data_IF_742390139750
#
_entry.id   IF_742390139750
#
_cell.length_a   1.000
_cell.length_b   1.000
_cell.length_c   1.000
_cell.angle_alpha   90.00
_cell.angle_beta   90.00
_cell.angle_gamma   90.00
#
_symmetry.space_group_name_H-M   'P 1'
#
loop_
_entity.id
_entity.type
_entity.pdbx_description
1 polymer ?
#
# COMPACT_ATOMS: atom_id res chain seq x y z
N UNK A 1 48.36 9.01 -3.42
CA UNK A 1 49.52 8.17 -3.75
C UNK A 1 48.75 7.15 -5.59
N UNK A 2 49.31 7.78 -6.60
CA UNK A 2 49.38 6.96 -7.76
C UNK A 2 50.55 5.91 -7.82
N UNK A 3 50.61 4.98 -6.99
CA UNK A 3 51.71 4.05 -6.60
C UNK A 3 52.65 3.90 -5.73
N UNK A 4 53.48 3.60 -5.17
CA UNK A 4 54.27 3.61 -4.45
C UNK A 4 55.45 3.80 -4.81
N UNK A 5 55.87 4.73 -6.12
CA UNK A 5 56.58 5.17 -7.01
C UNK A 5 57.53 4.72 -7.29
N UNK A 6 57.07 3.21 -7.72
CA UNK A 6 57.96 2.01 -8.16
C UNK A 6 57.52 1.60 -9.57
N UNK A 7 56.47 1.85 -9.77
CA UNK A 7 55.44 1.54 -10.86
C UNK A 7 55.92 2.06 -12.33
N UNK A 8 56.25 1.67 -12.76
CA UNK A 8 56.59 1.65 -14.28
C UNK A 8 55.24 1.70 -14.91
N UNK A 9 54.49 2.65 -15.19
CA UNK A 9 53.74 2.19 -16.16
C UNK A 9 53.41 1.22 -17.17
N UNK A 10 54.75 0.94 -17.83
CA UNK A 10 55.12 -0.11 -18.74
C UNK A 10 54.82 -1.27 -18.98
N UNK A 11 53.72 -1.92 -18.98
CA UNK A 11 53.40 -3.54 -18.94
C UNK A 11 52.19 -3.79 -18.88
N UNK A 12 52.02 -5.28 -19.53
CA UNK A 12 50.15 -5.81 -19.81
C UNK A 12 49.91 -6.02 -18.11
N UNK A 13 48.86 -5.44 -18.08
CA UNK A 13 48.39 -5.95 -16.53
C UNK A 13 47.67 -6.83 -16.50
N UNK A 14 47.83 -8.01 -14.89
CA UNK A 14 47.26 -8.94 -14.93
C UNK A 14 45.35 -8.55 -15.58
N UNK A 15 45.66 -9.56 -15.84
CA UNK A 15 43.41 -9.95 -15.88
C UNK A 15 42.95 -9.86 -14.55
N UNK A 16 43.50 -9.54 -13.43
CA UNK A 16 42.78 -9.10 -12.05
C UNK A 16 42.78 -7.77 -11.96
N UNK A 17 43.55 -7.01 -12.30
CA UNK A 17 43.88 -5.53 -12.03
C UNK A 17 42.77 -5.07 -13.57
N UNK A 18 42.73 -5.75 -14.55
CA UNK A 18 41.91 -5.38 -15.75
C UNK A 18 40.50 -5.16 -15.30
N UNK A 19 39.89 -6.11 -14.41
CA UNK A 19 38.30 -6.79 -13.98
C UNK A 19 38.29 -5.39 -12.82
N UNK A 20 39.26 -5.49 -12.07
CA UNK A 20 39.38 -4.65 -10.74
C UNK A 20 38.69 -2.91 -11.63
N UNK A 21 39.61 -2.63 -12.13
CA UNK A 21 39.51 -1.60 -13.26
C UNK A 21 38.24 -0.94 -13.73
N UNK A 22 37.45 -2.02 -15.02
CA UNK A 22 36.57 -2.37 -15.32
C UNK A 22 35.53 -2.27 -14.02
N UNK A 23 35.26 -2.55 -13.39
CA UNK A 23 34.17 -2.50 -12.13
C UNK A 23 34.15 -1.23 -12.02
N UNK A 24 35.50 -0.99 -10.94
CA UNK A 24 35.90 0.59 -10.67
C UNK A 24 35.26 1.61 -11.66
N UNK A 25 35.16 1.72 -12.91
CA UNK A 25 34.55 2.79 -14.28
C UNK A 25 33.70 3.11 -14.73
N UNK A 26 32.32 1.92 -13.77
CA UNK A 26 31.31 2.42 -14.01
C UNK A 26 30.30 3.55 -13.74
N UNK A 27 30.77 4.29 -12.85
CA UNK A 27 30.30 5.50 -12.21
C UNK A 27 30.86 6.68 -12.03
N UNK A 28 32.08 6.94 -13.46
CA UNK A 28 32.98 7.80 -13.71
C UNK A 28 33.28 8.18 -14.84
N UNK A 29 32.90 9.44 -15.21
CA UNK A 29 33.12 10.65 -16.52
C UNK A 29 34.60 10.81 -16.14
N UNK A 30 35.21 10.07 -17.14
CA UNK A 30 36.62 10.62 -17.41
C UNK A 30 36.76 11.33 -18.48
N UNK A 31 36.92 12.92 -18.12
CA UNK A 31 37.61 13.86 -19.62
C UNK A 31 38.49 14.46 -19.37
N UNK A 32 39.32 13.76 -20.68
CA UNK A 32 40.59 14.29 -20.99
C UNK A 32 40.61 15.77 -21.16
N UNK A 33 41.28 16.59 -20.77
CA UNK A 33 41.30 18.05 -21.14
C UNK A 33 42.64 18.45 -21.92
N UNK A 34 43.04 19.53 -22.52
CA UNK A 34 44.40 19.48 -22.91
C UNK A 34 44.80 21.05 -21.74
N UNK A 35 46.21 21.35 -22.04
CA UNK A 35 46.54 22.35 -21.09
C UNK A 35 46.19 23.90 -20.89
N UNK A 36 44.88 24.30 -21.74
CA UNK A 36 44.37 25.39 -22.18
C UNK A 36 42.29 24.58 -21.06
N UNK A 37 42.51 23.23 -20.49
CA UNK A 37 41.28 23.09 -20.55
C UNK A 37 39.97 22.67 -20.94
N UNK A 38 40.52 22.36 -22.00
CA UNK A 38 39.37 22.35 -23.32
C UNK A 38 39.15 20.91 -23.38
N UNK A 39 37.89 20.23 -23.09
CA UNK A 39 37.89 18.75 -23.12
C UNK A 39 38.26 18.34 -24.80
N UNK A 40 39.25 17.33 -24.33
CA UNK A 40 39.09 16.60 -25.92
C UNK A 40 38.21 15.31 -25.67
N UNK A 41 37.67 14.89 -26.94
CA UNK A 41 36.37 14.07 -26.76
C UNK A 41 37.46 12.45 -27.07
N UNK A 42 37.05 12.01 -26.21
CA UNK A 42 37.96 10.42 -25.82
C UNK A 42 36.90 9.50 -26.64
N UNK A 43 37.14 8.39 -27.47
CA UNK A 43 36.04 7.40 -27.95
C UNK A 43 35.77 6.89 -26.42
N UNK A 44 34.40 6.39 -25.81
CA UNK A 44 33.99 5.53 -25.16
C UNK A 44 34.59 4.14 -25.33
N UNK A 45 35.68 3.62 -24.97
CA UNK A 45 35.97 2.51 -25.04
C UNK A 45 36.54 2.35 -23.40
N UNK A 46 36.95 1.39 -23.35
CA UNK A 46 36.70 0.03 -21.64
C UNK A 46 38.40 1.07 -21.91
N UNK A 47 38.94 1.24 -22.76
CA UNK A 47 40.36 1.81 -22.16
C UNK A 47 40.64 3.02 -23.55
N UNK A 48 40.87 4.39 -22.64
CA UNK A 48 41.26 5.32 -23.21
C UNK A 48 42.62 5.00 -24.16
N UNK A 49 42.63 4.70 -25.51
CA UNK A 49 43.96 4.69 -26.23
C UNK A 49 44.19 5.65 -27.17
N UNK A 50 45.29 6.05 -26.57
CA UNK A 50 45.29 7.40 -27.43
C UNK A 50 45.90 7.10 -28.78
N UNK A 51 45.65 7.28 -29.72
CA UNK A 51 45.43 7.00 -31.08
C UNK A 51 46.39 8.21 -31.79
N UNK A 52 48.40 8.61 -32.05
CA UNK A 52 48.43 9.74 -32.33
C UNK A 52 50.07 10.10 -32.25
N UNK A 53 50.68 9.53 -31.51
CA UNK A 53 51.76 9.29 -31.25
C UNK A 53 52.54 8.44 -32.59
N UNK A 54 53.80 9.12 -32.99
CA UNK A 54 54.30 8.67 -34.10
C UNK A 54 55.73 7.98 -33.69
N UNK A 55 55.80 7.36 -32.40
CA UNK A 55 56.39 6.57 -31.81
C UNK A 55 56.81 5.04 -31.53
N UNK A 56 57.45 4.93 -32.89
CA UNK A 56 57.66 3.73 -32.99
C UNK A 56 58.27 2.93 -31.79
N UNK A 57 57.85 1.96 -31.50
CA UNK A 57 58.14 1.25 -30.38
C UNK A 57 57.30 1.02 -29.16
N UNK A 58 56.43 1.78 -28.84
CA UNK A 58 55.04 1.74 -27.55
C UNK A 58 53.89 1.75 -28.21
N UNK A 59 53.27 0.68 -28.47
CA UNK A 59 52.23 0.40 -29.29
C UNK A 59 50.29 0.82 -28.17
N UNK A 60 50.86 0.73 -26.57
CA UNK A 60 49.49 0.60 -25.75
C UNK A 60 50.07 1.12 -25.00
N UNK A 61 49.36 2.80 -24.51
CA UNK A 61 48.88 3.46 -23.30
C UNK A 61 47.88 3.39 -22.60
N UNK A 62 48.29 2.99 -21.00
CA UNK A 62 46.95 2.96 -20.55
C UNK A 62 46.53 4.06 -19.81
N UNK A 63 45.94 4.83 -19.51
CA UNK A 63 45.25 5.84 -18.31
C UNK A 63 44.96 5.10 -16.85
N UNK A 64 46.06 5.08 -16.29
CA UNK A 64 45.76 4.25 -14.94
C UNK A 64 44.86 5.44 -14.24
N UNK A 65 43.63 5.29 -14.18
CA UNK A 65 42.95 6.27 -12.70
C UNK A 65 42.58 5.48 -11.73
N UNK A 66 43.02 6.03 -10.57
CA UNK A 66 42.94 5.76 -9.00
C UNK A 66 41.72 6.81 -8.62
N UNK A 67 40.61 5.58 -8.14
CA UNK A 67 39.65 6.30 -7.76
C UNK A 67 39.76 6.63 -6.42
N UNK A 68 39.62 8.41 -6.16
CA UNK A 68 39.60 8.69 -4.65
C UNK A 68 38.34 9.64 -4.47
N UNK A 69 38.06 10.00 -3.36
CA UNK A 69 37.43 11.24 -3.26
C UNK A 69 38.24 12.55 -2.40
N UNK A 70 37.89 13.55 -3.43
CA UNK A 70 38.98 14.52 -2.33
C UNK A 70 37.94 14.49 -1.25
N UNK A 71 38.67 14.52 0.22
CA UNK A 71 38.26 14.84 1.63
C UNK A 71 38.55 16.91 1.97
N UNK A 72 37.44 17.23 2.46
CA UNK A 72 37.96 18.40 2.90
C UNK A 72 37.02 18.35 3.93
N UNK A 73 37.60 18.72 5.71
CA UNK A 73 37.41 18.66 6.92
C UNK A 73 36.65 17.36 7.57
N UNK A 74 37.12 15.99 6.57
CA UNK A 74 37.06 15.05 7.16
C UNK A 74 35.45 14.44 6.17
N UNK A 75 35.15 15.38 5.55
CA UNK A 75 33.83 14.75 4.48
C UNK A 75 34.16 14.69 3.17
N UNK A 76 33.26 14.05 2.44
CA UNK A 76 33.48 13.84 0.66
C UNK A 76 33.63 15.24 0.18
N UNK A 77 34.03 16.01 -0.67
CA UNK A 77 34.01 17.07 -1.32
C UNK A 77 33.18 16.96 -2.40
N UNK A 78 31.95 17.65 -2.91
CA UNK A 78 31.49 18.01 -3.81
C UNK A 78 32.60 18.77 -5.62
N UNK A 79 33.78 19.43 -4.75
CA UNK A 79 34.58 19.93 -5.85
C UNK A 79 34.82 18.59 -6.53
N UNK A 80 34.75 18.71 -8.21
CA UNK A 80 36.28 18.12 -8.77
C UNK A 80 37.53 18.60 -9.08
N UNK A 81 38.43 17.65 -8.64
CA UNK A 81 40.32 17.39 -8.10
C UNK A 81 40.36 17.03 -9.72
N UNK A 82 41.60 18.06 -9.59
CA UNK A 82 42.36 17.36 -10.88
C UNK A 82 43.75 16.72 -10.96
N UNK A 83 44.03 15.50 -11.59
CA UNK A 83 45.14 15.20 -11.09
C UNK A 83 46.25 15.19 -12.44
N UNK A 84 46.98 16.56 -12.07
CA UNK A 84 48.39 16.77 -12.81
C UNK A 84 49.45 15.72 -13.01
N UNK A 85 49.33 14.95 -14.22
CA UNK A 85 50.63 13.97 -14.78
C UNK A 85 51.40 14.79 -14.99
N UNK A 86 52.52 15.36 -14.24
CA UNK A 86 54.22 15.68 -14.22
C UNK A 86 54.21 14.70 -14.79
N UNK A 87 55.33 14.73 -16.12
CA UNK A 87 56.08 13.91 -15.92
C UNK A 87 55.84 12.61 -16.03
N UNK A 88 54.91 12.02 -15.38
CA UNK A 88 54.87 10.86 -15.37
C UNK A 88 54.10 9.50 -15.67
N UNK A 89 53.40 10.05 -16.78
CA UNK A 89 52.64 9.20 -17.51
C UNK A 89 52.94 9.39 -18.55
N UNK A 90 54.62 7.77 -18.74
CA UNK A 90 54.48 7.24 -20.34
C UNK A 90 54.73 7.83 -21.17
N UNK A 91 55.49 9.45 -21.23
CA UNK A 91 55.99 9.57 -22.23
C UNK A 91 58.25 9.90 -22.21
N UNK A 92 58.43 8.72 -22.32
CA UNK A 92 59.44 8.19 -21.94
C UNK A 92 60.26 9.23 -22.87
N UNK A 93 60.48 10.62 -22.94
CA UNK A 93 61.45 11.06 -23.54
C UNK A 93 61.56 12.36 -23.36
N UNK A 94 62.93 13.21 -22.32
CA UNK A 94 62.85 14.30 -22.07
C UNK A 94 62.82 15.66 -23.52
N UNK A 95 62.54 15.19 -24.56
CA UNK A 95 62.71 16.06 -25.59
C UNK A 95 61.25 16.57 -26.00
N UNK A 96 59.89 15.63 -25.64
CA UNK A 96 58.64 15.77 -26.04
C UNK A 96 58.24 17.35 -25.69
N UNK A 97 57.51 17.86 -26.77
CA UNK A 97 56.85 19.27 -26.66
C UNK A 97 55.99 19.69 -25.85
N UNK A 98 55.24 18.12 -25.21
CA UNK A 98 54.01 18.09 -25.01
C UNK A 98 53.96 18.48 -23.13
N UNK A 99 52.98 19.49 -23.25
CA UNK A 99 52.61 20.20 -21.93
C UNK A 99 52.44 19.29 -20.90
N UNK A 100 51.96 19.51 -19.62
CA UNK A 100 51.08 18.64 -19.05
C UNK A 100 50.12 18.23 -19.51
N UNK A 101 49.39 17.07 -19.09
CA UNK A 101 47.71 16.79 -19.51
C UNK A 101 47.12 16.88 -18.38
N UNK A 102 46.05 17.94 -17.87
CA UNK A 102 45.38 17.62 -16.91
C UNK A 102 44.23 16.60 -17.46
N UNK A 103 44.21 15.63 -16.17
CA UNK A 103 42.90 14.50 -16.39
C UNK A 103 42.12 15.15 -15.04
N UNK A 104 41.12 15.60 -15.92
CA UNK A 104 39.52 16.33 -14.59
C UNK A 104 38.76 14.82 -14.61
N UNK A 105 39.09 14.39 -13.07
CA UNK A 105 37.89 13.28 -12.95
C UNK A 105 36.89 13.66 -12.40
N UNK A 106 35.58 13.81 -12.92
CA UNK A 106 34.65 14.48 -12.33
C UNK A 106 33.90 13.05 -11.56
N UNK A 107 33.99 12.88 -10.58
CA UNK A 107 33.51 11.63 -9.56
C UNK A 107 31.54 11.97 -9.33
N UNK A 108 31.04 11.97 -10.25
CA UNK A 108 29.50 11.93 -9.93
C UNK A 108 29.01 11.24 -8.33
N UNK A 109 28.53 12.14 -7.44
CA UNK A 109 28.11 12.35 -5.98
C UNK A 109 26.39 11.53 -6.73
N UNK A 110 26.59 10.13 -5.75
CA UNK A 110 25.88 9.29 -6.42
C UNK A 110 24.73 8.99 -5.04
N UNK A 111 23.08 9.15 -4.82
CA UNK A 111 22.20 8.59 -4.42
C UNK A 111 21.58 6.95 -3.51
N UNK A 112 21.42 7.05 -2.80
CA UNK A 112 21.33 5.53 -2.99
C UNK A 112 19.33 5.33 -3.07
N UNK A 113 18.26 4.63 -4.23
CA UNK A 113 17.09 4.19 -3.76
C UNK A 113 17.22 2.82 -3.06
N UNK A 114 16.47 2.66 -1.87
CA UNK A 114 16.22 1.40 -1.32
C UNK A 114 14.85 0.74 -1.57
N UNK A 115 14.98 0.02 -2.84
CA UNK A 115 13.90 -0.63 -3.51
C UNK A 115 13.62 -2.21 -2.81
N UNK A 116 12.43 -2.05 -2.30
CA UNK A 116 12.06 -4.06 -1.80
C UNK A 116 10.86 -3.70 -2.50
N UNK A 117 10.37 -5.43 -2.16
CA UNK A 117 8.89 -5.83 -2.52
C UNK A 117 8.86 -6.98 -1.73
N UNK A 118 7.44 -7.15 -1.47
CA UNK A 118 6.62 -8.15 -0.95
C UNK A 118 6.90 -9.37 -1.88
N UNK A 119 5.98 -10.74 -0.87
CA UNK A 119 5.69 -12.16 -1.74
C UNK A 119 4.89 -11.49 -2.83
N UNK A 120 4.57 -12.04 -3.89
CA UNK A 120 3.56 -12.30 -4.96
C UNK A 120 4.10 -11.37 -6.08
N UNK A 121 4.97 -10.39 -6.32
CA UNK A 121 5.42 -9.46 -7.48
C UNK A 121 6.57 -9.03 -7.52
N UNK A 122 7.57 -8.07 -7.93
CA UNK A 122 8.61 -7.73 -8.38
C UNK A 122 8.49 -6.47 -8.74
N UNK A 123 9.64 -5.61 -8.12
CA UNK A 123 9.81 -4.43 -8.27
C UNK A 123 11.55 -4.24 -9.66
N UNK A 124 11.31 -3.52 -10.50
CA UNK A 124 12.40 -3.89 -11.78
C UNK A 124 12.75 -2.09 -11.50
N UNK A 125 13.95 -1.39 -11.66
CA UNK A 125 15.14 -1.82 -10.81
C UNK A 125 15.29 -3.30 -9.72
N UNK A 126 15.41 -4.16 -9.68
CA UNK A 126 15.21 -5.33 -8.74
C UNK A 126 15.21 -4.74 -7.54
N UNK A 127 14.92 -5.55 -6.37
CA UNK A 127 15.02 -5.07 -5.09
C UNK A 127 16.00 -5.03 -4.51
N UNK A 128 16.85 -3.99 -3.48
CA UNK A 128 18.19 -4.10 -3.08
C UNK A 128 18.29 -2.15 -3.12
N UNK A 129 19.51 -2.15 -3.26
CA UNK A 129 20.23 -0.75 -3.16
C UNK A 129 20.55 -0.28 -4.90
N UNK A 130 20.03 0.91 -4.83
CA UNK A 130 20.04 1.07 -6.59
C UNK A 130 20.27 2.73 -6.49
N UNK A 131 22.34 2.43 -7.23
CA UNK A 131 22.89 3.88 -7.07
C UNK A 131 22.15 4.86 -8.25
N UNK A 132 22.08 5.83 -7.86
CA UNK A 132 21.57 7.56 -9.08
C UNK A 132 22.85 8.15 -8.64
N UNK A 133 23.15 8.68 -9.87
CA UNK A 133 23.89 9.54 -10.13
C UNK A 133 22.79 11.45 -9.67
N UNK A 134 23.31 11.92 -8.50
CA UNK A 134 22.88 12.84 -8.19
C UNK A 134 22.14 13.67 -9.58
N UNK A 135 20.69 14.23 -9.07
CA UNK A 135 20.07 15.18 -9.81
C UNK A 135 19.40 14.24 -11.53
N UNK A 136 20.05 12.76 -10.87
CA UNK A 136 19.63 12.35 -12.33
C UNK A 136 18.50 11.72 -12.03
N UNK A 137 17.47 11.05 -12.66
CA UNK A 137 15.99 10.39 -12.10
C UNK A 137 16.08 8.64 -12.69
N UNK A 138 14.95 7.90 -11.84
CA UNK A 138 15.24 6.68 -11.87
C UNK A 138 13.87 6.15 -11.70
N UNK A 139 13.92 5.21 -12.69
CA UNK A 139 11.83 4.73 -12.65
C UNK A 139 11.71 3.38 -12.70
N UNK A 140 11.03 3.28 -11.38
CA UNK A 140 10.95 1.81 -10.98
C UNK A 140 9.37 1.21 -11.25
N UNK A 141 9.43 0.10 -12.19
CA UNK A 141 8.29 -0.37 -12.91
C UNK A 141 7.73 -1.51 -11.52
N UNK A 142 6.67 -1.87 -11.35
CA UNK A 142 6.24 -2.71 -10.16
C UNK A 142 5.42 -4.06 -10.59
N UNK A 143 5.28 -5.08 -10.99
CA UNK A 143 4.54 -6.15 -11.90
C UNK A 143 4.49 -7.50 -11.09
N UNK A 144 3.16 -7.38 -10.22
CA UNK A 144 1.97 -8.20 -10.04
C UNK A 144 2.55 -9.51 -10.29
N UNK A 145 2.85 -11.01 -9.86
CA UNK A 145 2.61 -12.00 -9.83
C UNK A 145 1.45 -12.53 -10.29
N UNK A 146 1.09 -13.50 -11.52
CA UNK A 146 -0.26 -14.00 -11.77
C UNK A 146 -1.17 -13.85 -10.74
N UNK A 147 -2.82 -14.00 -10.73
CA UNK A 147 -3.26 -13.75 -9.87
C UNK A 147 -3.46 -12.66 -8.52
N UNK A 148 -2.28 -11.84 -8.58
CA UNK A 148 -2.33 -10.58 -7.73
C UNK A 148 -2.41 -9.49 -8.60
N UNK A 149 -2.58 -8.35 -7.59
CA UNK A 149 -2.57 -6.86 -8.22
C UNK A 149 -1.36 -6.34 -7.04
N UNK A 150 -1.12 -5.02 -7.31
CA UNK A 150 -0.42 -4.14 -6.61
C UNK A 150 -1.46 -3.30 -5.88
N UNK A 151 -1.49 -3.88 -4.41
CA UNK A 151 -1.88 -3.25 -3.30
C UNK A 151 -1.82 -1.96 -3.03
N UNK A 152 -0.35 -1.64 -3.08
CA UNK A 152 -0.18 -0.12 -2.72
C UNK A 152 1.54 -0.17 -2.97
N UNK A 153 2.12 1.31 -3.06
CA UNK A 153 3.43 1.31 -3.29
C UNK A 153 3.73 2.26 -2.25
N UNK A 154 4.69 2.28 -1.43
CA UNK A 154 5.48 3.30 -0.52
C UNK A 154 6.57 4.20 -1.07
N UNK A 155 6.33 5.39 -0.58
CA UNK A 155 7.75 5.90 -1.17
C UNK A 155 8.32 7.00 0.43
N UNK A 156 9.28 6.77 0.56
CA UNK A 156 9.71 7.20 1.59
C UNK A 156 8.75 7.04 2.81
N UNK A 157 8.26 5.93 2.96
CA UNK A 157 7.42 5.39 3.93
C UNK A 157 5.71 5.96 3.65
N UNK A 158 5.72 6.55 2.74
CA UNK A 158 3.95 7.18 2.47
C UNK A 158 3.71 6.55 1.42
N UNK A 159 2.14 6.37 1.02
CA UNK A 159 1.44 5.12 0.33
C UNK A 159 1.27 6.79 -1.12
N UNK A 160 1.92 6.27 -2.47
CA UNK A 160 1.59 6.48 -3.23
C UNK A 160 0.76 5.87 -4.22
N UNK A 161 -0.15 5.40 -3.70
CA UNK A 161 -1.39 4.55 -4.36
C UNK A 161 -0.72 3.24 -5.51
N UNK A 162 -1.62 2.00 -5.93
CA UNK A 162 -1.57 0.76 -6.56
C UNK A 162 -0.56 1.19 -7.73
N UNK A 163 0.47 2.11 -7.76
CA UNK A 163 0.67 2.18 -9.55
C UNK A 163 2.02 1.79 -9.65
N UNK A 164 2.06 1.05 -11.20
CA UNK A 164 2.50 0.16 -11.87
C UNK A 164 3.89 0.99 -12.29
N UNK A 165 4.18 1.86 -11.64
CA UNK A 165 5.62 2.35 -12.29
C UNK A 165 5.69 3.68 -11.62
N UNK A 166 6.95 4.39 -10.65
CA UNK A 166 7.24 5.31 -10.00
C UNK A 166 8.08 6.17 -10.21
N UNK A 167 8.68 7.10 -10.60
CA UNK A 167 9.82 8.06 -11.11
C UNK A 167 10.31 8.91 -10.31
N UNK A 168 11.42 8.92 -9.22
CA UNK A 168 12.03 9.30 -8.60
C UNK A 168 12.94 10.50 -9.49
N UNK A 169 12.61 11.65 -9.56
CA UNK A 169 13.06 13.03 -10.61
C UNK A 169 13.67 14.03 -10.04
N UNK A 170 14.93 13.88 -10.45
CA UNK A 170 16.23 15.14 -9.59
C UNK A 170 16.75 14.22 -8.47
N UNK A 171 17.11 13.02 -8.36
CA UNK A 171 17.39 12.39 -7.41
C UNK A 171 18.31 13.45 -6.52
N UNK A 172 18.31 14.25 -5.16
CA UNK A 172 19.40 14.66 -4.91
C UNK A 172 19.32 14.12 -3.18
N UNK A 173 18.74 13.51 -2.91
CA UNK A 173 18.71 12.66 -1.61
C UNK A 173 18.48 11.15 -1.71
N UNK A 174 18.22 10.06 -0.69
CA UNK A 174 18.42 8.72 -0.34
C UNK A 174 17.04 8.84 -0.33
N UNK A 175 16.53 7.71 -0.54
CA UNK A 175 14.93 7.36 -0.78
C UNK A 175 14.90 5.48 -0.62
N UNK A 176 13.58 5.50 -0.08
CA UNK A 176 13.10 4.34 -0.37
C UNK A 176 12.10 3.84 -1.01
N UNK A 177 11.45 2.99 -1.60
CA UNK A 177 10.26 2.12 -2.57
C UNK A 177 9.97 1.07 -1.86
N UNK A 178 8.99 0.97 -1.76
CA UNK A 178 8.51 -0.56 -0.88
C UNK A 178 7.46 -0.93 -1.83
N UNK A 179 6.84 -1.56 -2.36
CA UNK A 179 5.73 -2.93 -3.72
C UNK A 179 5.02 -3.44 -2.73
N UNK A 180 3.86 -3.38 -2.39
CA UNK A 180 3.02 -4.60 -1.58
C UNK A 180 2.09 -4.93 -2.80
N UNK A 181 1.38 -6.57 -2.49
CA UNK A 181 0.38 -7.10 -3.14
C UNK A 181 -0.31 -7.87 -2.39
N UNK A 182 -1.68 -7.52 -3.44
CA UNK A 182 -3.15 -8.51 -3.21
C UNK A 182 -3.64 -9.52 -4.20
N UNK A 183 -3.38 -10.71 -3.64
CA UNK A 183 -4.25 -11.73 -4.68
C UNK A 183 -5.44 -10.97 -5.28
N UNK A 184 -5.38 -10.83 -6.54
CA UNK A 184 -6.87 -11.04 -7.25
C UNK A 184 -7.68 -11.83 -7.17
N UNK A 185 -8.76 -11.43 -6.65
CA UNK A 185 -10.00 -12.49 -6.79
C UNK A 185 -10.25 -12.65 -7.64
N UNK A 186 -9.95 -13.74 -8.33
CA UNK A 186 -10.18 -14.42 -9.69
C UNK A 186 -11.93 -15.46 -9.48
N UNK A 187 -12.59 -14.18 -10.08
CA UNK A 187 -14.14 -14.80 -10.07
C UNK A 187 -13.93 -16.31 -10.69
N UNK A 188 -14.48 -17.18 -9.79
CA UNK A 188 -14.60 -18.49 -10.38
C UNK A 188 -15.58 -18.78 -11.66
N UNK A 189 -15.66 -19.22 -12.77
CA UNK A 189 -16.17 -19.01 -14.35
C UNK A 189 -17.61 -19.06 -13.60
N UNK A 190 -18.39 -18.20 -12.99
CA UNK A 190 -20.10 -18.07 -13.05
C UNK A 190 -19.74 -16.37 -12.37
N UNK A 191 -19.65 -15.57 -12.86
CA UNK A 191 -19.87 -14.19 -12.22
C UNK A 191 -20.94 -13.73 -12.42
N UNK A 192 -21.48 -13.41 -10.93
CA UNK A 192 -22.71 -12.78 -10.75
C UNK A 192 -22.57 -11.62 -11.62
N UNK A 193 -23.99 -11.14 -11.99
CA UNK A 193 -24.26 -10.05 -12.65
C UNK A 193 -23.98 -8.72 -12.14
N UNK A 194 -23.75 -8.92 -10.95
CA UNK A 194 -23.76 -7.45 -9.44
C UNK A 194 -22.47 -7.33 -8.76
N UNK A 195 -21.44 -6.57 -9.48
CA UNK A 195 -20.71 -5.91 -8.59
C UNK A 195 -20.33 -6.41 -7.33
N UNK A 196 -19.58 -7.05 -6.75
CA UNK A 196 -18.92 -7.76 -5.39
C UNK A 196 -18.23 -5.90 -4.74
N UNK A 197 -18.52 -5.29 -4.10
CA UNK A 197 -17.14 -4.22 -3.77
C UNK A 197 -16.24 -5.23 -3.36
N UNK A 198 -14.99 -4.35 -3.57
CA UNK A 198 -13.76 -4.43 -3.35
C UNK A 198 -13.10 -4.72 -2.21
N UNK A 199 -13.03 -5.49 -1.43
CA UNK A 199 -12.14 -4.78 0.14
C UNK A 199 -10.85 -3.63 0.10
N UNK A 200 -10.64 -4.00 -0.96
CA UNK A 200 -9.19 -2.47 -1.03
C UNK A 200 -10.59 -1.16 -0.51
N UNK A 201 -11.38 -1.12 -1.72
CA UNK A 201 -12.04 0.07 -1.80
C UNK A 201 -12.88 0.49 -0.91
N UNK A 202 -13.33 -0.82 0.07
CA UNK A 202 -14.17 -0.02 1.54
C UNK A 202 -13.17 -0.04 2.76
N UNK A 203 -12.44 -0.94 2.50
CA UNK A 203 -11.71 -1.32 3.79
C UNK A 203 -12.35 -2.46 4.78
N UNK A 204 -13.00 -3.39 3.63
CA UNK A 204 -14.41 -3.75 4.63
C UNK A 204 -13.95 -5.34 4.27
N UNK A 205 -13.66 -6.57 5.30
CA UNK A 205 -13.70 -7.72 4.61
C UNK A 205 -14.96 -8.49 4.03
N UNK A 206 -14.58 -8.14 2.46
CA UNK A 206 -16.43 -8.74 2.26
C UNK A 206 -15.51 -9.84 1.80
N UNK A 207 -14.27 -11.08 1.56
CA UNK A 207 -14.49 -11.95 1.52
C UNK A 207 -14.36 -13.00 2.25
N UNK A 208 -13.96 -12.87 3.94
CA UNK A 208 -13.66 -13.55 4.66
C UNK A 208 -15.01 -14.14 5.63
N UNK A 209 -15.76 -14.79 5.47
CA UNK A 209 -16.90 -14.59 6.09
C UNK A 209 -17.06 -15.27 7.27
N UNK A 210 -16.48 -14.41 8.39
CA UNK A 210 -16.37 -14.21 9.77
C UNK A 210 -17.79 -13.85 10.51
N UNK A 211 -17.97 -14.80 11.30
CA UNK A 211 -19.69 -14.72 12.21
C UNK A 211 -18.78 -13.03 12.58
N UNK A 212 -19.67 -12.00 12.77
CA UNK A 212 -19.11 -10.37 13.26
C UNK A 212 -20.36 -10.02 14.51
N UNK A 213 -21.79 -10.59 14.64
CA UNK A 213 -22.83 -11.08 15.56
C UNK A 213 -21.98 -12.14 16.44
N UNK A 214 -22.16 -11.72 17.69
CA UNK A 214 -21.58 -12.36 19.14
C UNK A 214 -22.86 -12.88 19.73
N UNK A 215 -23.61 -13.84 20.15
CA UNK A 215 -25.14 -14.02 20.87
C UNK A 215 -24.53 -14.02 22.19
N UNK A 216 -25.96 -13.63 23.11
CA UNK A 216 -25.70 -13.90 24.15
C UNK A 216 -25.40 -15.31 24.94
N UNK A 217 -24.80 -14.75 26.12
CA UNK A 217 -24.77 -16.62 26.96
C UNK A 217 -25.75 -17.02 27.47
N UNK A 218 -26.86 -16.67 26.75
CA UNK A 218 -27.94 -17.75 27.26
C UNK A 218 -28.54 -18.41 25.65
N UNK A 219 -28.21 -17.97 24.63
CA UNK A 219 -27.92 -18.99 23.48
C UNK A 219 -28.81 -17.95 22.93
N UNK A 220 -29.59 -16.99 23.32
CA UNK A 220 -29.97 -16.15 22.14
C UNK A 220 -29.02 -14.84 21.90
N UNK A 221 -29.29 -14.51 20.37
CA UNK A 221 -29.31 -13.33 19.63
C UNK A 221 -29.93 -12.12 19.58
N UNK A 222 -30.97 -11.91 20.09
CA UNK A 222 -32.15 -10.91 20.28
C UNK A 222 -32.55 -10.06 18.92
N UNK A 223 -32.64 -10.83 18.08
CA UNK A 223 -33.18 -9.86 16.73
C UNK A 223 -33.90 -8.75 16.60
N UNK A 224 -34.90 -8.58 17.33
CA UNK A 224 -36.50 -7.57 17.55
C UNK A 224 -35.86 -6.57 18.70
N UNK A 225 -34.39 -6.60 19.30
CA UNK A 225 -34.07 -5.76 20.45
C UNK A 225 -33.47 -4.81 19.58
N UNK A 226 -33.48 -3.00 19.54
CA UNK A 226 -32.80 -2.20 19.33
C UNK A 226 -31.38 -2.47 19.04
N UNK A 227 -30.46 -1.89 18.40
CA UNK A 227 -29.28 -2.50 18.32
C UNK A 227 -28.21 -1.06 19.27
N UNK A 228 -27.34 -0.65 20.28
CA UNK A 228 -27.01 0.38 20.49
C UNK A 228 -25.62 0.73 19.61
N UNK A 229 -25.53 2.33 19.89
CA UNK A 229 -24.10 2.63 18.96
C UNK A 229 -23.05 1.96 19.51
N UNK A 230 -22.69 1.46 20.33
CA UNK A 230 -21.12 0.66 20.96
C UNK A 230 -21.23 -0.36 20.16
N UNK A 231 -22.02 -1.45 20.17
CA UNK A 231 -22.93 -2.89 19.38
C UNK A 231 -22.25 -2.25 17.58
N UNK A 232 -22.60 -1.44 16.83
CA UNK A 232 -22.48 -1.03 15.81
C UNK A 232 -20.75 -0.75 15.31
N UNK A 233 -20.77 -0.13 16.22
CA UNK A 233 -19.49 0.51 16.11
C UNK A 233 -18.50 -0.92 16.22
N UNK A 234 -18.29 -2.26 17.30
CA UNK A 234 -17.80 -3.18 17.28
C UNK A 234 -18.32 -3.72 15.78
N UNK A 235 -19.41 -3.72 15.67
CA UNK A 235 -19.27 -4.72 14.47
C UNK A 235 -18.24 -4.35 13.21
N UNK A 236 -18.39 -2.87 12.97
CA UNK A 236 -17.56 -2.30 11.75
C UNK A 236 -16.19 -2.32 11.62
N UNK A 237 -15.95 -2.31 13.33
CA UNK A 237 -14.37 -2.38 13.85
C UNK A 237 -14.38 -3.89 13.57
N UNK A 238 -14.90 -4.66 13.52
CA UNK A 238 -14.69 -6.71 13.35
C UNK A 238 -14.40 -7.04 11.67
N UNK A 239 -15.39 -5.78 11.27
CA UNK A 239 -15.47 -5.97 9.58
C UNK A 239 -14.36 -5.65 8.92
N UNK A 240 -13.62 -4.70 10.06
CA UNK A 240 -12.42 -3.74 9.12
C UNK A 240 -11.46 -4.94 8.19
N UNK A 241 -10.54 -4.96 7.17
CA UNK A 241 -9.57 -6.10 6.89
C UNK A 241 -8.51 -5.76 8.22
N UNK A 242 -7.69 -6.74 8.35
CA UNK A 242 -6.54 -6.70 8.86
C UNK A 242 -5.81 -5.84 8.88
N UNK A 243 -5.49 -5.38 7.83
CA UNK A 243 -4.39 -4.54 7.26
C UNK A 243 -5.03 -3.09 8.04
N UNK A 244 -6.36 -2.83 7.25
CA UNK A 244 -6.64 -1.09 8.26
C UNK A 244 -7.18 -0.87 9.47
N UNK A 245 -7.84 -2.37 10.22
CA UNK A 245 -7.67 -2.42 11.50
C UNK A 245 -5.74 -2.04 12.24
N UNK A 246 -5.23 -2.44 11.88
CA UNK A 246 -4.08 -2.84 12.53
C UNK A 246 -3.41 -1.24 12.46
N UNK A 247 -3.51 -0.88 11.40
CA UNK A 247 -2.75 1.25 10.98
C UNK A 247 -3.78 1.74 11.47
N UNK A 248 -5.13 2.01 11.93
CA UNK A 248 -5.60 2.89 12.66
C UNK A 248 -6.00 2.28 14.24
N UNK A 249 -5.56 1.38 14.76
CA UNK A 249 -5.66 0.67 15.97
C UNK A 249 -5.51 1.68 17.21
N UNK A 250 -6.45 2.14 17.64
CA UNK A 250 -6.38 3.10 18.57
C UNK A 250 -7.34 2.69 19.99
N UNK A 251 -6.67 3.29 21.37
CA UNK A 251 -7.79 2.91 22.57
C UNK A 251 -8.21 4.52 22.68
N UNK A 252 -7.71 5.58 22.45
CA UNK A 252 -7.54 6.98 22.68
C UNK A 252 -8.87 7.30 21.95
N UNK A 253 -9.85 8.10 22.68
CA UNK A 253 -10.77 8.66 22.16
C UNK A 253 -10.82 10.18 23.20
N UNK A 254 -12.16 11.00 22.48
CA UNK A 254 -12.02 12.07 23.25
C UNK A 254 -13.66 12.37 23.80
N UNK A 255 -14.14 11.32 24.09
CA UNK A 255 -15.87 11.04 24.59
C UNK A 255 -15.92 11.13 26.37
N UNK A 256 -16.55 11.70 26.40
CA UNK A 256 -16.41 11.63 27.50
C UNK A 256 -17.33 10.58 28.98
N UNK A 257 -18.15 10.23 28.03
CA UNK A 257 -18.85 8.77 28.19
C UNK A 257 -18.49 6.74 27.44
N UNK A 258 -17.18 7.42 27.30
CA UNK A 258 -16.22 6.27 26.93
C UNK A 258 -14.75 6.14 27.42
N UNK A 259 -15.20 5.09 28.93
CA UNK A 259 -13.94 5.09 29.75
C UNK A 259 -13.04 3.92 29.08
N UNK A 260 -11.63 4.02 28.78
CA UNK A 260 -10.96 3.40 28.46
C UNK A 260 -11.18 1.82 28.95
N UNK A 261 -11.64 1.46 29.68
CA UNK A 261 -12.06 0.06 30.25
C UNK A 261 -13.09 -0.46 29.64
N UNK A 262 -14.46 0.21 28.57
CA UNK A 262 -15.17 -0.28 28.32
C UNK A 262 -15.17 -1.06 27.06
N UNK A 263 -15.65 -2.11 27.08
CA UNK A 263 -15.69 -3.37 26.38
C UNK A 263 -15.54 -2.83 24.60
N UNK A 264 -16.24 -1.77 24.20
CA UNK A 264 -16.60 -0.74 23.20
C UNK A 264 -15.19 -0.05 22.76
N UNK A 265 -14.19 0.19 23.12
CA UNK A 265 -13.20 1.15 23.64
C UNK A 265 -12.77 1.43 22.30
N UNK A 266 -11.79 0.29 22.45
CA UNK A 266 -10.95 0.25 20.83
C UNK A 266 -11.61 0.17 19.57
N UNK A 267 -12.60 -0.46 19.71
CA UNK A 267 -13.81 -0.05 18.84
C UNK A 267 -14.06 1.50 18.24
N UNK A 268 -14.78 2.17 18.83
CA UNK A 268 -14.93 3.48 18.65
C UNK A 268 -14.22 4.64 19.06
N UNK A 269 -12.62 4.14 19.50
CA UNK A 269 -11.71 5.19 19.50
C UNK A 269 -10.60 4.49 17.83
N UNK A 270 -11.01 3.71 17.19
CA UNK A 270 -10.46 3.10 16.05
C UNK A 270 -11.45 3.97 15.09
N UNK A 271 -12.42 4.33 15.32
CA UNK A 271 -13.26 4.20 13.99
C UNK A 271 -13.97 5.75 13.90
N UNK A 272 -13.24 6.14 15.70
CA UNK A 272 -13.03 7.89 15.47
C UNK A 272 -12.35 8.36 14.92
N UNK A 273 -11.23 7.67 15.31
CA UNK A 273 -10.27 8.54 14.54
C UNK A 273 -9.99 8.28 13.19
N UNK A 274 -10.44 7.50 12.44
CA UNK A 274 -11.04 6.87 11.09
C UNK A 274 -12.18 8.22 11.06
N UNK A 275 -12.77 8.72 11.21
CA UNK A 275 -14.10 9.42 10.75
C UNK A 275 -14.81 8.85 10.49
N UNK A 276 -14.92 7.84 10.72
CA UNK A 276 -16.08 7.03 10.16
C UNK A 276 -17.33 6.94 11.17
N UNK A 277 -17.16 7.24 12.65
CA UNK A 277 -18.11 7.42 13.51
C UNK A 277 -17.75 8.96 14.11
N UNK A 278 -18.94 9.43 14.80
CA UNK A 278 -18.73 10.49 15.51
C UNK A 278 -20.00 10.43 16.46
N UNK A 279 -18.98 11.17 17.53
CA UNK A 279 -19.54 11.79 18.49
C UNK A 279 -20.89 12.95 18.28
N UNK A 280 -21.45 13.58 19.76
CA UNK A 280 -22.39 14.45 19.87
C UNK A 280 -21.45 15.50 19.93
N UNK A 281 -22.26 17.28 19.90
CA UNK A 281 -21.64 18.06 20.24
C UNK A 281 -21.08 18.40 21.18
N UNK A 282 -21.65 17.61 22.41
CA UNK A 282 -21.95 17.81 23.65
C UNK A 282 -20.78 16.81 24.54
N UNK A 283 -19.33 16.48 23.57
CA UNK A 283 -18.88 15.65 23.71
C UNK A 283 -18.93 14.09 24.45
N UNK A 284 -20.03 13.83 23.76
CA UNK A 284 -20.35 12.34 24.12
C UNK A 284 -20.59 11.24 23.07
N UNK A 285 -20.27 10.41 23.27
CA UNK A 285 -20.35 9.13 22.22
C UNK A 285 -22.21 8.49 21.97
N UNK A 286 -22.90 8.78 23.35
CA UNK A 286 -23.98 7.77 23.38
C UNK A 286 -23.76 6.09 23.75
N UNK A 287 -22.88 5.54 24.22
CA UNK A 287 -22.42 4.09 24.11
C UNK A 287 -23.71 2.96 23.85
N UNK A 288 -24.53 4.10 24.89
CA UNK A 288 -25.42 2.51 25.66
C UNK A 288 -27.29 3.33 24.55
N UNK A 289 -27.17 4.36 23.99
CA UNK A 289 -28.19 4.81 23.21
C UNK A 289 -28.70 3.69 22.06
N UNK A 290 -29.37 3.77 21.68
CA UNK A 290 -30.24 2.95 20.32
C UNK A 290 -29.72 3.83 19.08
N UNK A 291 -29.27 2.87 18.17
CA UNK A 291 -28.89 4.27 16.81
C UNK A 291 -29.94 4.35 15.96
N UNK A 292 -30.01 5.11 15.26
CA UNK A 292 -31.24 5.62 14.54
C UNK A 292 -30.76 5.10 12.94
N UNK A 293 -31.60 4.69 12.17
CA UNK A 293 -31.79 4.63 10.45
C UNK A 293 -30.88 5.59 9.92
N UNK A 294 -30.91 6.17 10.19
CA UNK A 294 -30.12 7.90 9.25
C UNK A 294 -28.54 7.93 10.19
N UNK A 295 -28.27 7.54 11.33
CA UNK A 295 -26.66 7.45 11.76
C UNK A 295 -26.17 6.24 11.51
N UNK A 296 -26.98 4.91 11.33
CA UNK A 296 -26.67 3.64 10.48
C UNK A 296 -26.15 3.69 9.31
N UNK A 297 -26.61 4.66 8.09
CA UNK A 297 -26.57 5.07 7.24
C UNK A 297 -25.28 5.44 6.94
N UNK A 298 -25.27 6.55 7.64
CA UNK A 298 -24.28 7.32 7.13
C UNK A 298 -22.99 6.64 7.75
N UNK A 299 -22.80 5.85 8.61
CA UNK A 299 -21.64 4.98 9.51
C UNK A 299 -21.39 4.27 8.31
N UNK A 300 -22.37 3.33 7.38
CA UNK A 300 -21.94 2.39 6.08
C UNK A 300 -21.37 3.35 5.03
N UNK A 301 -22.20 4.50 4.74
CA UNK A 301 -21.77 5.24 3.92
C UNK A 301 -20.23 5.81 3.66
N UNK A 302 -19.64 6.16 4.88
CA UNK A 302 -18.49 6.95 5.22
C UNK A 302 -17.21 5.75 4.81
N UNK A 303 -17.48 4.22 4.44
CA UNK A 303 -16.45 3.32 4.05
C UNK A 303 -16.77 3.86 2.72
N UNK A 304 -17.53 4.46 1.51
CA UNK A 304 -17.34 5.03 0.74
C UNK A 304 -17.12 6.04 0.27
N UNK A 305 -16.08 6.99 -0.06
CA UNK A 305 -15.65 8.06 0.09
C UNK A 305 -16.07 8.81 -0.95
N UNK A 306 -16.04 8.04 -2.40
CA UNK A 306 -16.60 8.41 -3.76
C UNK A 306 -17.83 8.42 -4.19
N UNK A 307 -18.94 7.99 -3.09
CA UNK A 307 -20.12 7.32 -3.17
C UNK A 307 -21.13 8.00 -3.99
N UNK A 308 -21.91 7.64 -4.49
CA UNK A 308 -22.90 8.66 -5.63
C UNK A 308 -24.00 9.14 -4.34
N UNK A 309 -23.80 10.56 -4.40
CA UNK A 309 -24.86 11.48 -3.98
C UNK A 309 -25.70 11.84 -4.67
N UNK A 310 -26.50 11.29 -5.82
CA UNK A 310 -27.62 11.02 -6.35
C UNK A 310 -28.54 11.00 -5.57
N UNK A 311 -29.58 12.51 -5.21
CA UNK A 311 -30.82 12.00 -4.47
C UNK A 311 -31.35 10.92 -3.94
N UNK A 312 -31.68 10.16 -3.36
CA UNK A 312 -32.41 9.09 -3.10
C UNK A 312 -34.25 9.48 -2.89
N UNK A 313 -34.93 8.71 -3.20
CA UNK A 313 -36.36 9.09 -3.36
C UNK A 313 -37.28 9.45 -2.54
N UNK A 314 -36.55 9.08 -1.61
CA UNK A 314 -37.51 9.58 -0.23
C UNK A 314 -37.90 10.88 0.27
N UNK A 315 -39.41 10.48 0.77
CA UNK A 315 -40.21 11.72 1.47
C UNK A 315 -39.93 12.79 2.19
N UNK A 316 -38.80 12.06 2.97
CA UNK A 316 -38.75 12.15 4.82
C UNK A 316 -37.42 12.61 5.17
N UNK A 317 -36.54 13.05 3.54
CA UNK A 317 -35.01 13.09 3.53
C UNK A 317 -34.15 14.08 3.53
N UNK A 318 -35.39 15.21 2.73
CA UNK A 318 -35.14 16.34 1.84
C UNK A 318 -34.39 17.21 3.22
N UNK A 319 -34.66 17.36 3.73
CA UNK A 319 -33.76 18.92 4.41
C UNK A 319 -32.98 18.11 6.19
N UNK A 320 -32.99 16.45 6.11
CA UNK A 320 -32.13 15.65 6.81
C UNK A 320 -30.73 15.76 6.58
N UNK A 321 -29.67 15.82 7.83
CA UNK A 321 -28.88 16.05 7.88
C UNK A 321 -27.76 14.81 6.78
N UNK A 322 -28.89 13.73 7.22
CA UNK A 322 -27.66 12.20 6.51
C UNK A 322 -28.55 12.22 4.49
N UNK A 323 -28.99 13.27 4.52
CA UNK A 323 -29.20 12.84 2.85
C UNK A 323 -28.34 12.42 2.19
N UNK A 324 -27.48 12.76 2.37
CA UNK A 324 -25.99 12.10 1.31
C UNK A 324 -25.68 11.08 1.33
N UNK A 325 -25.25 10.86 2.96
CA UNK A 325 -25.05 9.54 3.01
C UNK A 325 -26.19 8.45 2.72
N UNK A 326 -27.83 9.04 3.27
CA UNK A 326 -28.70 8.00 3.03
C UNK A 326 -28.82 7.73 1.35
N UNK A 327 -28.34 8.55 0.46
CA UNK A 327 -28.14 8.51 -0.73
C UNK A 327 -27.76 7.80 -1.17
N UNK A 328 -26.32 8.25 -0.82
CA UNK A 328 -25.14 7.05 -1.33
C UNK A 328 -25.46 5.34 -0.81
N UNK A 329 -25.94 5.46 0.58
CA UNK A 329 -26.04 3.63 0.54
C UNK A 329 -27.12 3.28 0.56
N UNK A 330 -28.27 3.73 -0.38
CA UNK A 330 -29.81 3.62 -1.25
C UNK A 330 -28.78 3.47 -2.82
N UNK A 331 -28.09 4.06 -3.10
CA UNK A 331 -27.33 3.99 -4.46
C UNK A 331 -26.52 3.01 -4.60
N UNK A 332 -25.85 2.40 -3.29
CA UNK A 332 -24.90 1.07 -3.42
C UNK A 332 -25.68 0.08 -2.64
N UNK A 333 -27.84 0.15 -2.86
CA UNK A 333 -28.52 -0.57 -2.77
C UNK A 333 -28.19 -2.03 -1.24
N UNK A 334 -27.69 -0.50 -0.42
CA UNK A 334 -27.51 -1.41 0.59
C UNK A 334 -28.68 -1.25 2.23
N UNK A 335 -29.27 -0.06 1.72
CA UNK A 335 -30.62 0.36 2.01
C UNK A 335 -31.67 0.36 1.19
N UNK A 336 -32.39 0.02 2.27
CA UNK A 336 -34.36 0.06 1.61
C UNK A 336 -35.01 1.07 1.66
N UNK A 337 -35.86 1.86 1.51
CA UNK A 337 -36.91 2.56 2.20
C UNK A 337 -38.34 1.48 2.45
N UNK A 338 -38.97 2.15 2.86
CA UNK A 338 -40.77 1.51 2.89
C UNK A 338 -41.48 1.79 1.70
N UNK A 339 -42.62 0.81 1.68
CA UNK A 339 -43.57 1.21 0.63
C UNK A 339 -44.17 2.06 0.20
N UNK A 340 -44.38 3.05 1.71
CA UNK A 340 -44.97 4.32 1.53
C UNK A 340 -43.79 5.60 0.96
N UNK A 341 -42.81 5.32 0.80
CA UNK A 341 -42.04 6.39 0.28
C UNK A 341 -41.14 6.71 0.78
N UNK A 342 -41.20 6.19 2.35
CA UNK A 342 -40.07 6.81 3.42
C UNK A 342 -39.12 5.85 3.77
N UNK A 343 -38.11 6.70 4.36
CA UNK A 343 -36.85 6.34 4.85
C UNK A 343 -37.06 5.62 6.21
N UNK A 344 -37.48 6.65 6.99
CA UNK A 344 -37.68 6.32 8.42
C UNK A 344 -36.12 7.23 9.07
N UNK A 345 -35.59 8.52 8.84
CA UNK A 345 -34.37 8.43 9.48
C UNK A 345 -33.93 8.40 10.80
N UNK A 346 -34.99 8.94 11.75
CA UNK A 346 -35.26 8.71 13.25
C UNK A 346 -35.86 7.48 13.71
N UNK A 347 -36.09 6.98 13.06
CA UNK A 347 -36.68 5.70 13.93
C UNK A 347 -35.61 4.70 13.97
N UNK A 348 -35.43 3.96 15.52
CA UNK A 348 -34.51 2.95 15.94
C UNK A 348 -34.43 1.83 14.92
N UNK A 349 -33.49 1.03 14.92
CA UNK A 349 -32.65 0.20 13.89
C UNK A 349 -32.72 -0.87 14.82
N UNK A 350 -33.65 -1.99 14.71
CA UNK A 350 -33.16 -3.38 15.03
C UNK A 350 -32.17 -4.22 15.04
N UNK A 351 -31.42 -5.16 15.74
CA UNK A 351 -29.84 -6.13 15.64
C UNK A 351 -30.64 -6.66 14.31
N UNK A 352 -31.67 -6.81 13.87
CA UNK A 352 -32.05 -8.11 12.83
C UNK A 352 -31.70 -6.94 11.10
N UNK A 353 -32.55 -6.07 11.45
CA UNK A 353 -32.55 -4.79 10.54
C UNK A 353 -30.58 -4.42 10.16
N UNK A 354 -30.00 -4.25 11.08
CA UNK A 354 -28.48 -4.20 11.15
C UNK A 354 -27.92 -5.24 10.16
N UNK A 355 -28.48 -6.61 11.16
CA UNK A 355 -27.27 -7.32 10.40
C UNK A 355 -27.84 -7.55 8.72
N UNK A 356 -29.43 -7.77 8.64
CA UNK A 356 -29.57 -7.70 7.08
C UNK A 356 -28.96 -6.34 6.25
N UNK A 357 -28.95 -5.08 6.71
CA UNK A 357 -27.71 -4.05 6.49
C UNK A 357 -26.67 -4.50 5.71
N UNK A 358 -25.86 -4.81 6.99
CA UNK A 358 -24.41 -5.28 6.89
C UNK A 358 -24.21 -6.30 6.11
N UNK A 359 -25.16 -7.41 5.80
CA UNK A 359 -24.94 -8.73 5.21
C UNK A 359 -25.04 -7.68 3.17
N UNK A 360 -25.96 -6.67 3.37
CA UNK A 360 -26.40 -6.48 1.96
C UNK A 360 -24.46 -5.46 1.78
N UNK A 361 -24.25 -4.68 2.46
CA UNK A 361 -22.69 -3.70 2.32
C UNK A 361 -21.68 -4.69 2.08
N UNK A 362 -21.27 -5.81 2.50
CA UNK A 362 -20.57 -6.92 2.77
C UNK A 362 -20.95 -8.51 1.26
N UNK A 363 -22.10 -7.69 0.77
CA UNK A 363 -22.62 -9.03 -0.25
C UNK A 363 -22.88 -10.23 -0.03
N UNK A 364 -23.08 -10.37 1.38
CA UNK A 364 -22.81 -11.74 1.98
C UNK A 364 -24.75 -12.14 2.42
N UNK A 365 -25.20 -13.12 1.35
CA UNK A 365 -26.81 -13.22 1.32
C UNK A 365 -27.08 -14.71 0.74
N UNK A 366 -27.19 -15.78 1.71
CA UNK A 366 -27.89 -16.72 1.13
C UNK A 366 -29.28 -16.20 0.59
N UNK A 367 -29.66 -17.27 -0.14
CA UNK A 367 -31.06 -17.06 -0.68
C UNK A 367 -32.26 -17.82 -0.06
N UNK A 368 -31.86 -18.90 0.32
CA UNK A 368 -32.88 -19.99 0.94
C UNK A 368 -31.69 -20.84 2.28
N UNK A 369 -32.95 -21.57 2.84
CA UNK A 369 -32.24 -22.40 3.76
C UNK A 369 -31.02 -23.41 3.28
N UNK A 370 -31.41 -23.63 1.91
CA UNK A 370 -30.87 -24.84 1.75
C UNK A 370 -29.42 -24.30 1.05
N UNK A 371 -28.93 -23.06 0.97
CA UNK A 371 -27.81 -22.38 0.91
C UNK A 371 -27.17 -22.31 2.51
N UNK A 372 -28.03 -22.76 3.29
CA UNK A 372 -26.96 -23.23 4.69
C UNK A 372 -26.46 -24.21 5.25
N UNK A 373 -26.07 -24.32 6.29
CA UNK A 373 -25.25 -25.67 6.72
C UNK A 373 -26.16 -26.29 7.85
N UNK A 374 -26.29 -27.84 7.83
CA UNK A 374 -27.31 -28.36 8.87
C UNK A 374 -26.64 -28.38 10.30
N UNK A 375 -25.56 -28.06 10.31
CA UNK A 375 -24.64 -28.22 11.42
C UNK A 375 -24.10 -26.90 12.00
N UNK A 376 -24.82 -25.40 11.53
CA UNK A 376 -24.76 -24.15 11.93
C UNK A 376 -24.79 -23.80 13.31
N UNK A 377 -24.94 -23.08 14.21
CA UNK A 377 -25.45 -22.92 14.98
C UNK A 377 -26.59 -21.48 14.79
N UNK A 378 -27.68 -22.38 15.77
CA UNK A 378 -29.04 -21.81 15.46
C UNK A 378 -29.60 -21.32 16.56
N UNK A 379 -30.00 -19.89 16.86
CA UNK A 379 -30.12 -19.28 17.93
C UNK A 379 -31.37 -20.09 18.40
N UNK A 380 -31.89 -19.73 19.98
CA UNK A 380 -32.87 -19.94 20.41
C UNK A 380 -34.36 -19.34 20.06
N UNK A 381 -33.77 -17.77 19.87
CA UNK A 381 -35.15 -16.62 19.62
C UNK A 381 -35.00 -16.79 17.90
N UNK A 382 -34.56 -17.33 17.35
CA UNK A 382 -34.08 -17.46 15.70
C UNK A 382 -34.46 -18.49 15.09
N UNK A 383 -34.96 -18.97 15.80
CA UNK A 383 -35.67 -20.99 15.23
C UNK A 383 -36.50 -20.83 14.58
N UNK A 384 -37.11 -19.92 13.95
CA UNK A 384 -38.45 -20.05 12.71
C UNK A 384 -37.78 -19.41 11.56
N UNK A 385 -37.23 -20.25 10.50
CA UNK A 385 -37.28 -20.40 9.18
C UNK A 385 -37.97 -18.93 8.60
N UNK A 386 -39.07 -19.16 8.48
CA UNK A 386 -39.88 -18.24 7.65
C UNK A 386 -39.90 -16.42 8.90
N UNK A 387 -39.30 -16.09 9.53
CA UNK A 387 -39.00 -14.92 10.44
C UNK A 387 -38.30 -14.37 8.72
N UNK A 388 -38.24 -12.94 8.34
CA UNK A 388 -37.38 -12.57 7.28
C UNK A 388 -36.52 -12.28 7.81
N UNK A 389 -36.02 -12.29 9.30
CA UNK A 389 -34.64 -11.83 9.55
C UNK A 389 -33.65 -13.46 9.29
N UNK A 390 -34.70 -14.34 9.05
CA UNK A 390 -33.75 -15.57 9.54
C UNK A 390 -32.51 -16.15 8.89
N UNK A 391 -32.30 -15.64 7.52
CA UNK A 391 -30.61 -16.38 6.47
C UNK A 391 -29.93 -14.99 7.34
N UNK A 392 -30.32 -13.55 7.48
CA UNK A 392 -29.67 -12.10 7.70
C UNK A 392 -28.83 -12.78 9.06
N UNK A 393 -29.38 -13.06 10.42
CA UNK A 393 -29.18 -13.58 11.40
C UNK A 393 -28.11 -14.78 11.23
N UNK A 394 -28.78 -15.81 10.32
CA UNK A 394 -27.30 -17.18 10.27
C UNK A 394 -26.41 -16.74 10.13
N UNK A 395 -26.27 -15.35 9.09
CA UNK A 395 -25.31 -15.50 8.03
C UNK A 395 -23.95 -14.67 8.91
N UNK A 396 -24.88 -13.53 9.66
CA UNK A 396 -24.05 -12.52 10.57
C UNK A 396 -23.38 -13.30 11.54
N UNK A 397 -23.61 -14.59 12.28
CA UNK A 397 -23.77 -15.57 13.71
C UNK A 397 -22.72 -16.60 13.08
N UNK A 398 -23.03 -17.00 12.35
CA UNK A 398 -22.09 -18.24 11.40
C UNK A 398 -20.69 -17.89 10.73
N UNK A 399 -19.48 -18.41 11.24
CA UNK A 399 -18.29 -18.46 10.36
C UNK A 399 -18.56 -19.32 9.22
N UNK A 400 -18.25 -19.26 8.05
CA UNK A 400 -18.26 -20.56 7.32
C UNK A 400 -17.80 -19.82 5.83
N UNK A 401 -17.26 -21.09 5.18
CA UNK A 401 -16.88 -20.90 3.57
C UNK A 401 -17.87 -21.13 2.52
N UNK A 402 -17.80 -20.28 0.96
CA UNK A 402 -18.97 -20.07 0.24
C UNK A 402 -18.89 -20.50 -0.79
N UNK A 403 -19.71 -20.05 -2.18
CA UNK A 403 -19.83 -19.84 -3.01
C UNK A 403 -20.59 -19.23 -3.63
N UNK A 404 -20.73 -18.27 -4.72
CA UNK A 404 -21.60 -17.33 -5.40
C UNK A 404 -21.99 -18.28 -5.99
N UNK A 405 -23.50 -18.63 -6.11
CA UNK A 405 -24.65 -19.14 -6.91
C UNK A 405 -24.49 -18.68 -8.43
N UNK A 406 -24.54 -19.40 -9.39
CA UNK A 406 -24.40 -18.91 -10.82
C UNK A 406 -25.07 -18.07 -11.18
N UNK A 407 -24.84 -16.90 -12.10
CA UNK A 407 -25.29 -15.33 -12.66
C UNK A 407 -25.94 -15.09 -11.08
N UNK A 408 -25.88 -15.27 -9.80
CA UNK A 408 -26.18 -14.67 -8.47
C UNK A 408 -25.57 -13.90 -8.01
N UNK A 409 -26.27 -12.74 -7.38
CA UNK A 409 -25.50 -11.94 -5.90
C UNK A 409 -25.88 -12.75 -4.60
N UNK A 410 -26.62 -14.15 -4.63
CA UNK A 410 -26.59 -15.16 -3.67
C UNK A 410 -25.44 -16.10 -3.48
N UNK A 411 -25.12 -16.18 -2.20
CA UNK A 411 -24.19 -17.10 -2.36
C UNK A 411 -24.62 -18.69 -1.14
N UNK A 412 -24.06 -19.59 -1.73
CA UNK A 412 -23.90 -20.74 -0.82
C UNK A 412 -23.18 -21.23 0.21
N UNK A 413 -23.75 -21.60 1.29
CA UNK A 413 -22.32 -22.11 2.01
C UNK A 413 -21.66 -23.81 1.83
N UNK A 414 -20.50 -23.73 2.09
CA UNK A 414 -19.42 -24.86 1.52
C UNK A 414 -18.94 -25.74 2.64
N UNK A 415 -18.56 -24.89 3.82
CA UNK A 415 -18.41 -25.51 4.90
C UNK A 415 -18.30 -24.45 6.29
N UNK A 416 -18.57 -24.78 7.61
CA UNK A 416 -18.34 -23.97 8.82
C UNK A 416 -17.17 -24.01 8.81
N UNK A 417 -16.36 -22.47 9.26
CA UNK A 417 -14.81 -22.53 9.78
C UNK A 417 -15.31 -21.95 11.25
N UNK A 418 -13.99 -22.29 11.93
CA UNK A 418 -13.52 -21.76 12.97
C UNK A 418 -13.95 -20.11 13.10
N UNK A 419 -14.66 -19.90 14.48
CA UNK A 419 -14.87 -18.42 14.18
C UNK A 419 -13.73 -17.66 14.80
N UNK A 420 -13.57 -16.36 14.56
CA UNK A 420 -12.39 -15.65 15.16
C UNK A 420 -12.58 -15.40 16.41
N UNK A 421 -11.75 -15.08 17.15
CA UNK A 421 -11.71 -14.81 18.82
C UNK A 421 -11.29 -13.32 18.44
N UNK A 422 -12.76 -12.38 18.90
CA UNK A 422 -12.60 -11.10 18.76
C UNK A 422 -12.12 -10.28 20.02
N UNK A 423 -12.11 -11.58 20.72
CA UNK A 423 -11.48 -10.52 22.40
C UNK A 423 -10.03 -10.45 22.20
N UNK A 424 -9.11 -10.67 21.11
CA UNK A 424 -7.65 -10.41 20.60
C UNK A 424 -7.81 -9.43 20.48
N UNK A 425 -8.51 -8.73 19.67
CA UNK A 425 -8.35 -7.70 18.51
C UNK A 425 -9.10 -6.22 19.81
N UNK A 426 -10.36 -6.96 20.23
CA UNK A 426 -11.01 -5.36 20.94
C UNK A 426 -10.29 -5.49 22.50
N UNK A 427 -9.50 -5.95 23.27
CA UNK A 427 -8.81 -5.10 24.50
C UNK A 427 -7.67 -4.67 24.41
#
# INVERSE_FOLDING_TARGET
SLGDGKNTLNGPRSTEEQKRFSAATSNVEIQYVDGKHNTIPIAKTEHARYEGSSYEGYNDYYLVVVFGYHVVNGKKADTPFYLSANNGIGVGNANATHGPHLLQVKVDEVRVITATADEHGKIAPAAGTITVPKGKSETFTITPDSGYHIKDVLVDGKSVGAVGTYTFENVVDNHTIHATFARKHTPTPSTPTVEIPDDDALGLNTTDHFAYIVGYGNGEVRPQNNITRAEVATIFFRLLTDDVRDENLTKTNRYSDVAATSWYNTAVSTLSSMGIITGYPDGTFRPNAAITRAEFAAIAARFDNDGDKTAAKFSDIAIHWAKDEISIAYNNGWITGYPDGTFGPQRDITRAETMALVNRVLNRQPETEDDLLPNMTVWTDNANPKAWYYLAVQEATNSHYYKFKTNSKYEKWTELRKARDWTLLEK
#
